data_IF_466150605532
#
_entry.id   IF_466150605532
#
_cell.length_a   1.000
_cell.length_b   1.000
_cell.length_c   1.000
_cell.angle_alpha   90.00
_cell.angle_beta   90.00
_cell.angle_gamma   90.00
#
_symmetry.space_group_name_H-M   'P 1'
#
loop_
_entity.id
_entity.type
_entity.pdbx_description
1 polymer ?
#
# COMPACT_ATOMS: atom_id res chain seq x y z
N UNK A 1 -9.90 -27.76 -19.01
CA UNK A 1 -9.90 -27.05 -17.94
C UNK A 1 -10.40 -25.70 -18.60
N UNK A 2 -11.69 -25.15 -17.89
CA UNK A 2 -11.65 -23.67 -18.26
C UNK A 2 -10.91 -22.34 -17.28
N UNK A 3 -10.36 -21.62 -18.59
CA UNK A 3 -9.55 -20.59 -17.99
C UNK A 3 -10.25 -19.31 -17.53
N UNK A 4 -10.47 -19.15 -16.15
CA UNK A 4 -11.32 -18.25 -16.02
C UNK A 4 -10.25 -16.74 -15.78
N UNK A 5 -11.08 -15.59 -16.55
CA UNK A 5 -10.07 -14.51 -16.42
C UNK A 5 -10.18 -13.64 -14.98
N UNK A 6 -9.13 -12.49 -14.42
CA UNK A 6 -9.10 -11.79 -14.11
C UNK A 6 -9.09 -10.25 -14.22
N UNK A 7 -9.13 -10.01 -15.56
CA UNK A 7 -8.35 -8.76 -16.82
C UNK A 7 -9.03 -9.27 -18.00
N UNK A 8 -9.64 -8.38 -18.77
CA UNK A 8 -9.89 -8.20 -20.15
C UNK A 8 -8.43 -7.92 -20.77
N UNK A 9 -8.24 -8.65 -21.90
CA UNK A 9 -6.99 -8.15 -22.84
C UNK A 9 -7.54 -7.10 -23.66
N UNK A 10 -6.34 -6.09 -24.11
CA UNK A 10 -6.78 -4.79 -24.84
C UNK A 10 -5.73 -5.19 -26.47
N UNK A 11 -6.57 -4.28 -26.99
CA UNK A 11 -6.40 -4.13 -28.73
C UNK A 11 -5.27 -3.39 -28.95
N UNK A 12 -5.22 -1.64 -28.03
CA UNK A 12 -4.17 -1.10 -28.13
C UNK A 12 -3.67 -0.04 -27.31
N UNK A 13 -2.23 -0.70 -26.12
CA UNK A 13 -1.36 -1.62 -26.84
C UNK A 13 -2.16 -2.57 -27.20
N UNK A 14 -1.75 -3.81 -27.26
CA UNK A 14 -2.15 -5.37 -27.72
C UNK A 14 -1.67 -6.01 -26.04
N UNK A 15 -2.29 -6.15 -25.25
CA UNK A 15 -2.17 -6.82 -23.90
C UNK A 15 -3.24 -8.33 -23.44
N UNK A 16 -2.74 -9.24 -23.76
CA UNK A 16 -3.75 -10.41 -23.63
C UNK A 16 -4.21 -10.39 -22.58
N UNK A 17 -5.14 -11.14 -22.28
CA UNK A 17 -6.30 -11.07 -20.90
C UNK A 17 -5.40 -12.08 -19.53
N UNK A 18 -5.78 -11.65 -18.66
CA UNK A 18 -4.69 -12.40 -17.57
C UNK A 18 -5.64 -13.42 -16.85
N UNK A 19 -5.37 -14.46 -16.77
CA UNK A 19 -6.29 -15.55 -15.88
C UNK A 19 -6.21 -15.21 -14.31
N UNK A 20 -7.30 -15.56 -13.94
CA UNK A 20 -7.83 -15.49 -12.82
C UNK A 20 -6.35 -15.97 -11.72
N UNK A 21 -6.30 -17.48 -11.77
CA UNK A 21 -5.40 -17.53 -10.94
C UNK A 21 -4.11 -17.01 -10.91
N UNK A 22 -3.36 -16.33 -12.59
CA UNK A 22 -2.20 -15.78 -12.18
C UNK A 22 -2.23 -14.67 -11.42
N UNK A 23 -3.23 -13.34 -11.83
CA UNK A 23 -3.89 -12.62 -10.90
C UNK A 23 -3.58 -12.77 -9.61
N UNK A 24 -4.41 -13.99 -9.29
CA UNK A 24 -4.65 -13.95 -7.33
C UNK A 24 -3.08 -14.27 -7.01
N UNK A 25 -2.19 -15.12 -7.73
CA UNK A 25 -0.92 -15.54 -7.13
C UNK A 25 0.18 -14.56 -7.16
N UNK A 26 0.10 -13.58 -8.34
CA UNK A 26 0.65 -12.39 -8.08
C UNK A 26 0.84 -11.15 -6.98
N UNK A 27 -1.23 -10.93 -7.04
CA UNK A 27 -1.31 -10.21 -5.95
C UNK A 27 -0.95 -10.94 -4.68
N UNK A 28 -1.25 -12.05 -4.23
CA UNK A 28 -0.92 -13.22 -3.12
C UNK A 28 0.66 -12.36 -2.97
N UNK A 29 1.28 -13.00 -3.75
CA UNK A 29 3.12 -12.60 -3.73
C UNK A 29 3.37 -11.41 -3.35
N UNK A 30 2.75 -10.21 -3.98
CA UNK A 30 3.05 -8.82 -4.29
C UNK A 30 2.71 -8.03 -2.40
N UNK A 31 1.64 -8.98 -2.32
CA UNK A 31 1.09 -8.43 -0.50
C UNK A 31 1.88 -9.14 0.60
N UNK A 32 2.01 -10.31 0.04
CA UNK A 32 3.60 -10.73 1.20
C UNK A 32 4.49 -10.08 0.82
N UNK A 33 5.34 -9.18 0.25
CA UNK A 33 6.31 -8.56 -0.19
C UNK A 33 6.54 -7.52 0.48
N UNK A 34 5.39 -6.71 0.77
CA UNK A 34 4.87 -5.79 1.01
C UNK A 34 4.74 -5.83 2.70
N UNK A 35 3.69 -6.74 3.18
CA UNK A 35 3.46 -6.78 4.48
C UNK A 35 5.01 -7.57 5.40
N UNK A 36 5.50 -8.27 4.59
CA UNK A 36 7.34 -8.73 5.07
C UNK A 36 7.91 -7.49 5.69
N UNK A 37 7.89 -6.31 4.38
CA UNK A 37 8.38 -5.62 4.51
C UNK A 37 8.18 -4.28 5.62
N UNK A 38 6.72 -4.58 6.30
CA UNK A 38 6.45 -3.54 7.19
C UNK A 38 6.44 -4.39 8.71
N UNK A 39 6.37 -5.88 8.63
CA UNK A 39 6.83 -6.91 9.85
C UNK A 39 7.72 -6.36 11.00
N UNK A 40 8.30 -6.31 10.34
CA UNK A 40 10.40 -5.65 11.18
C UNK A 40 9.57 -4.83 12.33
N UNK A 41 8.47 -3.89 11.64
CA UNK A 41 8.13 -2.38 12.75
C UNK A 41 6.65 -2.52 13.00
N UNK A 42 6.20 -3.86 12.91
CA UNK A 42 5.06 -4.10 13.71
C UNK A 42 5.43 -4.90 14.93
N UNK A 43 4.67 -4.46 16.01
CA UNK A 43 4.49 -4.74 17.69
C UNK A 43 3.42 -6.13 18.20
N UNK A 44 2.57 -6.08 16.75
CA UNK A 44 1.32 -7.02 17.21
C UNK A 44 1.68 -8.60 16.78
N UNK A 45 0.72 -9.16 16.65
CA UNK A 45 0.72 -10.60 16.15
C UNK A 45 1.13 -10.46 14.72
N UNK A 46 2.33 -10.56 13.98
CA UNK A 46 2.66 -10.59 12.67
C UNK A 46 2.60 -11.50 12.11
N UNK A 47 2.27 -13.10 12.57
CA UNK A 47 1.65 -13.94 12.27
C UNK A 47 0.12 -13.86 11.53
N UNK A 48 -1.07 -13.29 12.65
CA UNK A 48 -2.33 -12.81 12.29
C UNK A 48 -2.50 -11.80 11.22
N UNK A 49 -1.20 -10.33 11.00
CA UNK A 49 -1.70 -9.74 10.52
C UNK A 49 -1.22 -10.18 9.12
N UNK A 50 -0.41 -11.22 8.54
CA UNK A 50 0.42 -11.45 7.69
C UNK A 50 -0.77 -12.50 7.02
N UNK A 51 -1.57 -13.45 7.80
CA UNK A 51 -2.21 -14.69 7.22
C UNK A 51 -3.54 -13.90 6.76
N UNK A 52 -4.07 -12.74 7.68
CA UNK A 52 -5.22 -11.78 7.07
C UNK A 52 -4.60 -11.45 5.60
N UNK A 53 -3.76 -10.89 5.66
CA UNK A 53 -3.52 -9.88 4.56
C UNK A 53 -3.44 -11.26 3.00
N UNK A 54 -2.89 -12.24 3.20
CA UNK A 54 -2.70 -13.58 2.76
C UNK A 54 -4.38 -13.77 2.13
N UNK A 55 -5.24 -14.11 3.29
CA UNK A 55 -6.72 -14.39 3.04
C UNK A 55 -7.18 -13.55 1.90
N UNK A 56 -7.18 -11.92 2.63
CA UNK A 56 -7.68 -11.30 1.75
C UNK A 56 -7.22 -10.94 0.23
N UNK A 57 -5.75 -11.50 0.02
CA UNK A 57 -5.23 -11.62 -1.34
C UNK A 57 -5.65 -12.77 -1.95
N UNK A 58 -6.24 -13.56 -1.21
CA UNK A 58 -7.03 -15.04 -2.48
C UNK A 58 -8.21 -14.64 -2.61
N UNK A 59 -8.85 -13.94 -1.59
CA UNK A 59 -10.39 -14.36 -1.89
C UNK A 59 -10.76 -12.91 -2.48
N UNK A 60 -10.11 -11.75 -2.46
CA UNK A 60 -10.74 -10.12 -2.83
C UNK A 60 -11.74 -9.97 -4.18
N UNK A 61 -11.37 -10.85 -5.24
CA UNK A 61 -11.18 -11.03 -6.67
C UNK A 61 -12.45 -12.41 -6.84
N UNK A 62 -13.13 -12.93 -5.73
CA UNK A 62 -13.42 -14.43 -5.90
C UNK A 62 -15.16 -14.50 -7.22
N UNK A 63 -15.69 -12.91 -7.06
CA UNK A 63 -16.78 -12.93 -7.31
C UNK A 63 -16.81 -12.63 -8.87
N UNK A 64 -15.38 -12.43 -9.17
CA UNK A 64 -15.18 -12.54 -11.08
C UNK A 64 -15.04 -13.79 -11.31
N UNK A 65 -15.54 -15.15 -10.96
CA UNK A 65 -15.66 -16.09 -11.18
C UNK A 65 -17.52 -16.60 -11.42
N UNK A 66 -18.23 -15.71 -11.47
CA UNK A 66 -19.77 -15.08 -11.73
C UNK A 66 -19.43 -15.26 -13.30
N UNK A 67 -20.44 -15.97 -13.81
CA UNK A 67 -20.97 -16.52 -15.04
C UNK A 67 -20.92 -14.65 -15.95
N UNK A 68 -21.41 -13.91 -15.65
CA UNK A 68 -22.06 -12.64 -16.28
C UNK A 68 -20.63 -11.72 -16.30
N UNK A 69 -20.32 -11.82 -15.15
CA UNK A 69 -18.62 -11.02 -14.91
C UNK A 69 -17.13 -11.90 -15.99
N UNK A 70 -17.16 -12.86 -16.09
CA UNK A 70 -16.48 -13.86 -16.94
C UNK A 70 -16.97 -13.39 -18.45
N UNK A 71 -17.95 -12.91 -18.83
CA UNK A 71 -18.63 -12.71 -20.01
C UNK A 71 -18.36 -11.31 -20.57
N UNK A 72 -18.29 -10.36 -19.68
CA UNK A 72 -17.82 -9.24 -19.75
C UNK A 72 -16.25 -8.71 -20.27
N UNK A 73 -15.87 -9.66 -19.26
CA UNK A 73 -14.38 -10.08 -19.34
C UNK A 73 -13.71 -10.43 -20.89
N UNK A 74 -14.38 -11.49 -21.07
CA UNK A 74 -14.10 -12.37 -22.62
C UNK A 74 -14.19 -11.50 -23.48
N UNK A 75 -15.74 -10.84 -24.09
CA UNK A 75 -15.87 -9.79 -24.51
C UNK A 75 -15.53 -8.53 -24.90
N UNK A 76 -14.64 -8.26 -23.65
CA UNK A 76 -14.08 -6.53 -23.65
C UNK A 76 -15.63 -5.57 -23.53
N UNK A 77 -16.75 -5.77 -23.00
CA UNK A 77 -18.01 -5.05 -23.10
C UNK A 77 -17.77 -3.73 -22.46
N UNK A 78 -18.13 -2.99 -22.96
CA UNK A 78 -17.87 -1.73 -21.97
C UNK A 78 -18.73 -1.23 -20.79
N UNK A 79 -19.93 -2.82 -20.55
CA UNK A 79 -20.52 -2.79 -19.50
C UNK A 79 -20.17 -2.12 -18.71
N UNK A 80 -20.64 -1.61 -17.01
CA UNK A 80 -20.02 -1.85 -15.97
C UNK A 80 -19.96 -3.01 -15.55
N UNK A 81 -18.62 -3.03 -14.78
CA UNK A 81 -18.01 -4.55 -14.17
C UNK A 81 -18.81 -4.51 -13.09
N UNK A 82 -19.87 -5.68 -12.79
CA UNK A 82 -20.15 -5.89 -11.85
C UNK A 82 -19.94 -6.04 -10.64
N UNK A 83 -19.84 -5.93 -9.28
CA UNK A 83 -19.57 -5.68 -8.28
C UNK A 83 -18.84 -7.40 -7.86
N UNK A 84 -17.66 -7.11 -7.50
CA UNK A 84 -17.14 -8.72 -7.60
C UNK A 84 -16.70 -9.08 -5.79
N UNK A 85 -17.01 -7.96 -5.53
CA UNK A 85 -16.20 -7.96 -4.07
C UNK A 85 -17.08 -8.96 -2.79
N UNK A 86 -18.43 -8.86 -2.66
CA UNK A 86 -19.20 -9.60 -2.00
C UNK A 86 -19.27 -10.77 -1.94
N UNK A 87 -18.89 -11.64 -2.95
CA UNK A 87 -18.51 -13.13 -2.66
C UNK A 87 -17.16 -13.76 -1.78
N UNK A 88 -16.17 -12.69 -1.80
CA UNK A 88 -15.36 -13.04 -1.11
C UNK A 88 -15.30 -12.34 0.80
N UNK A 89 -15.78 -11.49 0.35
CA UNK A 89 -16.11 -11.14 2.22
C UNK A 89 -17.19 -11.99 2.37
N UNK A 90 -18.10 -12.56 1.51
CA UNK A 90 -19.41 -13.51 2.09
C UNK A 90 -18.76 -14.47 2.94
N UNK A 91 -17.70 -15.35 1.72
CA UNK A 91 -16.78 -16.36 2.38
C UNK A 91 -16.07 -16.00 3.64
N UNK A 92 -15.15 -14.98 3.60
CA UNK A 92 -14.31 -14.71 4.97
C UNK A 92 -14.99 -14.54 6.22
N UNK A 93 -16.01 -13.73 6.19
CA UNK A 93 -16.97 -14.03 7.28
C UNK A 93 -17.49 -14.60 7.58
N UNK A 94 -17.89 -15.69 6.78
CA UNK A 94 -18.13 -17.40 6.74
C UNK A 94 -17.23 -18.49 8.04
N UNK A 95 -16.18 -17.64 7.13
CA UNK A 95 -15.08 -18.69 8.14
C UNK A 95 -14.67 -17.59 9.40
N UNK A 96 -15.38 -16.79 10.16
CA UNK A 96 -14.80 -15.37 10.95
C UNK A 96 -13.79 -14.73 10.70
N UNK A 97 -13.44 -14.69 9.48
CA UNK A 97 -12.35 -13.91 9.42
C UNK A 97 -12.31 -12.77 8.88
N UNK A 98 -12.74 -11.53 9.77
CA UNK A 98 -13.46 -10.34 9.63
C UNK A 98 -12.46 -9.70 9.42
N UNK A 99 -11.13 -9.51 10.00
CA UNK A 99 -10.63 -8.44 9.64
C UNK A 99 -10.01 -8.67 7.68
N UNK A 100 -9.58 -9.98 7.00
CA UNK A 100 -9.68 -10.52 6.07
C UNK A 100 -10.73 -9.93 4.88
N UNK A 101 -12.08 -10.52 5.50
CA UNK A 101 -13.40 -9.88 4.75
C UNK A 101 -13.45 -8.18 4.66
N UNK A 102 -13.18 -7.20 5.69
CA UNK A 102 -13.04 -6.03 5.57
C UNK A 102 -12.28 -5.63 4.74
N UNK A 103 -10.63 -6.03 4.62
CA UNK A 103 -9.65 -5.72 3.32
C UNK A 103 -10.42 -6.18 2.63
N UNK A 104 -11.36 -7.29 1.92
CA UNK A 104 -11.29 -7.57 0.63
C UNK A 104 -12.85 -6.50 0.22
N UNK A 105 -13.60 -6.24 1.05
CA UNK A 105 -14.87 -4.62 1.21
C UNK A 105 -14.39 -3.59 0.87
N UNK A 106 -13.56 -3.58 1.49
CA UNK A 106 -12.46 -1.74 1.36
C UNK A 106 -12.01 -1.40 0.14
N UNK A 107 -11.56 -3.21 -0.70
CA UNK A 107 -10.16 -3.02 -1.61
C UNK A 107 -10.34 -1.98 -2.83
N UNK A 108 -11.81 -1.57 -3.30
CA UNK A 108 -12.15 -0.61 -4.09
C UNK A 108 -12.37 0.89 -3.71
N UNK A 109 -13.26 0.47 -2.39
CA UNK A 109 -14.65 1.90 -1.79
C UNK A 109 -13.47 2.33 -0.82
N UNK A 110 -12.59 1.81 -0.08
CA UNK A 110 -12.02 2.14 1.46
C UNK A 110 -12.16 1.48 2.16
N UNK A 111 -11.92 2.13 3.51
CA UNK A 111 -11.81 1.47 4.64
C UNK A 111 -13.44 2.16 5.37
N UNK A 112 -14.25 1.50 5.43
CA UNK A 112 -15.77 1.97 6.09
C UNK A 112 -16.20 1.88 7.30
N UNK A 113 -16.92 2.53 8.23
CA UNK A 113 -16.66 2.69 9.45
C UNK A 113 -17.94 1.27 10.32
N UNK A 114 -16.88 1.07 11.10
CA UNK A 114 -16.91 0.33 11.51
C UNK A 114 -18.16 0.27 12.30
N UNK A 115 -18.70 1.22 13.21
CA UNK A 115 -20.17 1.06 13.89
C UNK A 115 -21.45 1.14 12.78
N UNK A 116 -20.89 1.87 11.82
CA UNK A 116 -22.30 2.03 10.77
C UNK A 116 -22.27 0.86 10.14
N UNK A 117 -20.73 -0.20 9.23
CA UNK A 117 -21.40 -1.37 9.20
C UNK A 117 -22.11 -2.08 10.22
N UNK A 118 -21.92 -2.61 11.09
CA UNK A 118 -21.71 -3.01 12.14
C UNK A 118 -23.76 -2.80 12.52
N UNK A 119 -23.83 -1.96 12.45
CA UNK A 119 -25.44 -1.36 12.53
C UNK A 119 -26.21 -1.90 11.19
N UNK A 120 -25.51 -2.98 9.90
CA UNK A 120 -26.29 -3.30 9.00
C UNK A 120 -26.44 -4.86 9.25
N UNK A 121 -26.18 -5.10 10.26
CA UNK A 121 -26.15 -6.18 11.10
C UNK A 121 -26.04 -7.82 9.85
N UNK A 122 -27.16 -8.56 9.55
CA UNK A 122 -27.09 -9.72 8.46
C UNK A 122 -25.97 -8.75 6.86
N UNK A 123 -26.50 -7.72 6.89
CA UNK A 123 -25.58 -7.11 5.65
C UNK A 123 -23.81 -6.70 5.93
N UNK A 124 -23.52 -6.84 7.11
CA UNK A 124 -22.48 -6.33 7.54
C UNK A 124 -21.14 -6.40 6.41
N UNK A 125 -20.62 -5.19 6.05
CA UNK A 125 -19.67 -5.42 4.58
C UNK A 125 -20.14 -6.35 3.42
N UNK A 126 -21.61 -6.49 3.42
CA UNK A 126 -22.02 -7.09 2.03
C UNK A 126 -23.21 -5.85 1.26
N UNK A 127 -23.25 -6.13 0.11
CA UNK A 127 -24.01 -5.62 -0.89
C UNK A 127 -25.05 -6.05 -0.74
N UNK A 128 -26.40 -5.00 -0.35
CA UNK A 128 -27.88 -5.94 -0.02
C UNK A 128 -28.76 -5.98 -1.53
N UNK A 129 -27.72 -5.42 -2.50
CA UNK A 129 -28.58 -5.83 -4.11
C UNK A 129 -28.35 -7.27 -4.06
N UNK A 130 -26.56 -7.62 -3.83
CA UNK A 130 -26.12 -9.36 -4.61
C UNK A 130 -26.41 -10.30 -3.21
N UNK A 131 -26.70 -9.98 -1.77
CA UNK A 131 -26.58 -10.80 -0.55
C UNK A 131 -27.05 -11.71 -1.17
N UNK A 132 -28.14 -12.23 -1.38
CA UNK A 132 -28.82 -13.36 -1.93
C UNK A 132 -28.76 -14.20 -2.96
N UNK A 133 -27.96 -13.52 -4.41
CA UNK A 133 -27.48 -14.46 -5.07
C UNK A 133 -25.74 -14.62 -5.39
N UNK A 134 -25.38 -13.94 -4.54
CA UNK A 134 -23.95 -14.27 -3.75
C UNK A 134 -24.22 -15.39 -2.99
N UNK A 135 -25.15 -15.45 -1.92
CA UNK A 135 -25.36 -16.58 -1.15
C UNK A 135 -25.70 -17.80 -1.94
N UNK A 136 -26.16 -17.90 -2.74
CA UNK A 136 -27.15 -18.69 -3.86
C UNK A 136 -25.88 -19.60 -4.63
N UNK A 137 -24.78 -18.49 -5.29
CA UNK A 137 -23.43 -18.90 -5.86
C UNK A 137 -22.32 -18.84 -5.37
N UNK A 138 -22.31 -18.96 -4.28
CA UNK A 138 -20.91 -19.00 -3.12
C UNK A 138 -20.63 -20.12 -3.21
N UNK A 139 -21.18 -21.59 -3.32
CA UNK A 139 -20.21 -22.66 -3.33
C UNK A 139 -19.95 -22.79 -4.65
N UNK A 140 -20.76 -22.44 -5.94
CA UNK A 140 -20.07 -22.83 -6.79
C UNK A 140 -18.64 -21.41 -7.05
N UNK A 141 -18.91 -20.30 -6.70
CA UNK A 141 -17.68 -19.58 -6.96
C UNK A 141 -16.32 -20.04 -5.94
N UNK A 142 -16.42 -20.82 -4.83
CA UNK A 142 -15.61 -21.74 -4.19
C UNK A 142 -15.11 -22.98 -5.56
N UNK A 143 -16.03 -23.64 -5.94
CA UNK A 143 -15.58 -24.89 -6.51
C UNK A 143 -14.54 -24.45 -7.62
N UNK A 144 -15.12 -23.34 -8.42
CA UNK A 144 -14.01 -22.66 -9.02
C UNK A 144 -12.70 -22.31 -8.65
N UNK A 145 -12.78 -21.49 -7.38
CA UNK A 145 -11.43 -21.07 -6.90
C UNK A 145 -11.02 -22.52 -6.32
N UNK A 146 -11.34 -23.50 -5.65
CA UNK A 146 -10.24 -24.61 -5.26
C UNK A 146 -10.06 -25.52 -6.51
N UNK A 147 -10.40 -25.09 -7.74
CA UNK A 147 -9.69 -26.22 -8.91
C UNK A 147 -8.43 -25.38 -9.66
N UNK A 148 -8.30 -24.13 -8.81
CA UNK A 148 -7.17 -23.15 -9.07
C UNK A 148 -5.77 -23.69 -9.06
N UNK A 149 -5.72 -25.00 -7.55
CA UNK A 149 -4.76 -25.43 -6.68
C UNK A 149 -3.81 -23.77 -6.01
N UNK A 150 -4.79 -22.79 -5.72
CA UNK A 150 -4.17 -22.01 -4.78
C UNK A 150 -3.72 -21.93 -3.62
N UNK A 151 -2.56 -21.26 -2.89
CA UNK A 151 -2.89 -21.67 -1.37
C UNK A 151 -3.65 -22.03 -0.78
N UNK A 152 -3.67 -22.64 0.42
CA UNK A 152 -5.10 -22.57 1.20
C UNK A 152 -4.85 -21.27 2.33
N UNK A 153 -5.72 -21.22 2.91
CA UNK A 153 -5.88 -19.91 4.20
C UNK A 153 -5.39 -20.78 5.24
N UNK A 154 -5.05 -20.20 6.69
CA UNK A 154 -4.60 -20.88 8.16
C UNK A 154 -6.01 -20.50 8.64
N UNK A 155 -6.45 -21.71 9.14
CA UNK A 155 -7.55 -21.45 10.12
C UNK A 155 -7.33 -20.91 11.49
N UNK A 156 -6.05 -20.38 11.71
CA UNK A 156 -5.67 -20.10 12.86
C UNK A 156 -5.41 -18.15 12.75
N UNK A 157 -6.89 -18.02 12.84
CA UNK A 157 -7.17 -16.42 12.80
C UNK A 157 -7.80 -16.33 14.10
N UNK A 158 -7.65 -15.93 14.89
CA UNK A 158 -8.34 -15.69 16.26
C UNK A 158 -9.89 -14.18 16.18
N UNK A 159 -10.32 -14.57 16.88
CA UNK A 159 -11.77 -13.99 16.60
C UNK A 159 -11.89 -12.50 16.85
N UNK A 160 -10.40 -12.04 17.38
CA UNK A 160 -10.56 -10.44 17.70
C UNK A 160 -9.43 -10.13 17.74
N UNK A 161 -9.08 -9.23 16.74
CA UNK A 161 -8.21 -8.27 16.27
C UNK A 161 -7.93 -7.04 17.38
N UNK A 162 -6.84 -7.03 17.92
CA UNK A 162 -6.31 -5.42 18.56
C UNK A 162 -6.06 -4.35 17.26
N UNK A 163 -6.25 -4.47 16.48
CA UNK A 163 -5.95 -3.83 15.03
C UNK A 163 -5.93 -2.48 15.36
N UNK A 164 -5.48 -1.53 15.36
CA UNK A 164 -5.90 0.24 15.42
C UNK A 164 -6.20 0.68 13.70
N UNK A 165 -6.92 1.78 13.36
CA UNK A 165 -7.25 2.35 12.34
C UNK A 165 -6.04 2.23 11.56
N UNK A 166 -4.82 2.57 11.86
CA UNK A 166 -3.58 2.39 11.38
C UNK A 166 -3.10 0.89 10.39
N UNK A 167 -3.08 -0.33 11.29
CA UNK A 167 -3.02 -1.22 11.02
C UNK A 167 -3.66 -1.62 10.02
N UNK A 168 -5.07 -1.36 10.42
CA UNK A 168 -6.27 -1.72 8.78
C UNK A 168 -5.98 -0.89 7.85
N UNK A 169 -5.38 0.35 7.86
CA UNK A 169 -4.60 1.45 6.64
C UNK A 169 -3.44 0.63 5.89
N UNK A 170 -2.66 0.09 6.60
CA UNK A 170 -1.39 -0.74 5.93
C UNK A 170 -1.52 -2.01 5.97
N UNK A 171 -2.65 -2.74 6.04
CA UNK A 171 -3.03 -4.20 6.03
C UNK A 171 -3.60 -4.41 4.31
N UNK A 172 -4.73 -3.07 4.35
CA UNK A 172 -5.70 -2.55 3.35
C UNK A 172 -4.85 -2.24 2.34
N UNK A 173 -3.34 -1.20 2.22
CA UNK A 173 -2.03 -0.40 1.91
C UNK A 173 -1.48 -1.73 0.76
N UNK A 174 -1.74 -2.50 1.59
CA UNK A 174 -0.74 -3.92 0.93
C UNK A 174 -0.86 -4.61 -0.30
N UNK A 175 -2.66 -5.16 -0.06
CA UNK A 175 -3.26 -5.55 -0.77
C UNK A 175 -4.10 -4.93 -1.71
N UNK A 176 -4.14 -3.34 -1.88
CA UNK A 176 -4.53 -2.36 -3.35
C UNK A 176 -3.39 -2.20 -3.86
N UNK A 177 -2.44 -1.92 -3.27
CA UNK A 177 -0.90 -1.97 -4.13
C UNK A 177 -0.32 -2.99 -4.59
N UNK A 178 -0.98 -4.43 -4.30
CA UNK A 178 -0.49 -5.48 -4.83
C UNK A 178 -1.47 -5.87 -6.25
N UNK A 179 -2.64 -5.39 -5.72
CA UNK A 179 -4.25 -5.82 -7.45
C UNK A 179 -3.73 -4.73 -8.08
N UNK A 180 -4.00 -2.94 -7.85
CA UNK A 180 -3.22 -2.16 -8.91
C UNK A 180 -2.09 -2.41 -9.28
N UNK A 181 -0.95 -2.81 -9.12
CA UNK A 181 0.36 -3.06 -8.67
C UNK A 181 0.69 -4.22 -10.36
N UNK A 182 -0.20 -5.06 -10.13
CA UNK A 182 -0.15 -6.13 -10.25
C UNK A 182 -0.78 -6.12 -11.62
N UNK A 183 -2.58 -5.14 -11.85
CA UNK A 183 -2.96 -4.99 -12.96
C UNK A 183 -2.16 -3.65 -14.22
N UNK A 184 -1.50 -3.13 -13.25
CA UNK A 184 -0.69 -2.04 -14.00
C UNK A 184 0.46 -3.22 -14.69
N UNK A 185 0.80 -3.82 -14.29
CA UNK A 185 1.83 -4.73 -14.81
C UNK A 185 1.77 -5.58 -15.91
N UNK A 186 0.01 -6.08 -15.72
CA UNK A 186 -0.38 -6.87 -17.03
C UNK A 186 -0.40 -5.79 -17.91
N UNK A 187 -1.22 -4.29 -17.68
CA UNK A 187 -1.37 -3.92 -19.11
C UNK A 187 -0.36 -3.12 -19.69
N UNK A 188 0.88 -3.35 -18.71
CA UNK A 188 2.54 -3.01 -19.34
C UNK A 188 2.43 -1.85 -18.99
N UNK A 189 1.92 -0.91 -17.92
CA UNK A 189 2.02 0.30 -17.38
C UNK A 189 3.00 0.19 -16.44
N UNK A 190 4.53 0.97 -17.22
CA UNK A 190 5.59 0.59 -16.08
C UNK A 190 5.25 -0.11 -14.63
N UNK A 191 6.41 -1.17 -14.45
CA UNK A 191 6.82 -1.32 -13.28
C UNK A 191 7.56 -0.28 -12.25
N UNK A 192 7.10 -0.63 -11.14
CA UNK A 192 7.88 -0.43 -10.07
C UNK A 192 9.42 -0.34 -10.29
N UNK A 193 9.83 1.03 -10.24
CA UNK A 193 11.37 0.69 -10.23
C UNK A 193 11.90 0.41 -9.50
N UNK A 194 13.11 -0.87 -9.46
CA UNK A 194 13.72 -0.90 -8.12
C UNK A 194 13.70 0.11 -7.63
N UNK A 195 13.76 -0.05 -5.94
CA UNK A 195 13.96 0.69 -4.88
C UNK A 195 15.17 1.29 -4.58
N UNK A 196 15.38 2.32 -5.14
CA UNK A 196 16.46 3.16 -5.26
C UNK A 196 17.55 3.00 -4.17
N UNK A 197 18.66 2.82 -4.61
CA UNK A 197 19.62 2.90 -3.62
C UNK A 197 19.52 4.09 -3.04
N UNK A 198 19.65 3.65 -1.46
CA UNK A 198 20.46 4.62 -0.66
C UNK A 198 21.63 5.42 -0.79
N UNK A 199 21.54 6.69 -0.79
CA UNK A 199 23.15 7.34 -0.99
C UNK A 199 23.40 8.84 -0.49
N UNK A 200 22.77 8.55 0.99
CA UNK A 200 22.88 9.35 2.03
C UNK A 200 23.56 9.73 2.86
N UNK A 201 24.98 9.22 2.45
CA UNK A 201 26.25 9.56 3.00
C UNK A 201 26.61 10.49 1.77
N UNK A 202 26.55 10.10 0.47
CA UNK A 202 27.01 10.91 -0.53
C UNK A 202 26.16 12.09 -0.45
N UNK A 203 25.02 12.18 -0.85
CA UNK A 203 24.25 13.26 -0.70
C UNK A 203 24.23 14.20 0.23
N UNK A 204 25.06 14.15 1.78
CA UNK A 204 25.42 14.72 2.88
C UNK A 204 26.62 15.30 2.57
N UNK A 205 27.39 14.18 2.00
CA UNK A 205 29.07 15.17 1.59
C UNK A 205 28.69 16.18 0.82
N UNK A 206 27.71 15.82 -0.33
CA UNK A 206 26.97 16.81 -1.73
C UNK A 206 27.19 18.37 -0.69
N UNK A 207 25.96 18.00 0.41
CA UNK A 207 25.23 19.38 0.98
C UNK A 207 26.44 19.90 1.71
N UNK A 208 26.97 19.29 2.63
CA UNK A 208 28.43 19.68 3.31
C UNK A 208 28.90 20.66 1.78
N UNK A 209 29.24 20.13 1.29
CA UNK A 209 30.20 20.76 -0.08
C UNK A 209 30.00 22.14 -0.45
N UNK A 210 28.75 21.90 -0.54
CA UNK A 210 27.70 22.94 -1.25
C UNK A 210 27.36 24.18 -0.45
N UNK A 211 26.91 24.04 1.21
CA UNK A 211 27.54 25.09 2.07
C UNK A 211 28.73 25.88 2.57
N UNK A 212 29.76 24.91 2.05
CA UNK A 212 30.67 25.38 2.33
C UNK A 212 31.45 26.34 1.26
N UNK A 213 31.19 25.99 -0.48
CA UNK A 213 31.28 26.79 -0.86
C UNK A 213 30.62 28.26 -0.99
N UNK A 214 29.16 28.35 -0.68
CA UNK A 214 28.08 29.53 -0.52
C UNK A 214 29.04 30.72 0.28
N UNK A 215 29.83 29.83 1.63
CA UNK A 215 30.50 30.94 2.60
C UNK A 215 31.71 31.28 1.74
N UNK A 216 31.84 30.75 1.37
CA UNK A 216 33.77 30.98 -0.34
C UNK A 216 33.41 31.98 -0.79
N UNK A 217 32.46 32.17 -1.28
CA UNK A 217 31.62 33.55 -2.12
C UNK A 217 30.80 34.18 -1.28
N UNK A 218 30.18 34.24 0.21
CA UNK A 218 30.02 35.74 0.81
C UNK A 218 31.38 36.26 1.49
N UNK A 219 31.63 37.19 1.66
CA UNK A 219 32.73 38.04 2.52
C UNK A 219 31.91 37.60 3.55
N UNK A 220 33.15 37.32 4.88
CA UNK A 220 33.18 36.93 6.18
C UNK A 220 32.12 38.08 6.98
N UNK A 221 30.82 37.80 7.43
CA UNK A 221 29.56 38.56 7.84
C UNK A 221 28.60 37.99 8.78
N UNK A 222 28.62 38.80 9.97
CA UNK A 222 27.81 37.75 11.27
C UNK A 222 26.82 37.42 10.39
N UNK A 223 26.38 37.06 9.59
CA UNK A 223 25.24 36.69 8.69
C UNK A 223 25.17 35.16 8.20
N UNK A 224 26.73 35.16 7.71
CA UNK A 224 26.97 33.87 7.59
C UNK A 224 27.19 32.87 8.92
N UNK A 225 27.74 33.80 9.48
CA UNK A 225 28.59 32.77 10.52
C UNK A 225 27.18 32.33 11.29
N UNK A 226 26.32 33.05 11.39
CA UNK A 226 25.05 32.66 12.16
C UNK A 226 24.61 31.99 11.08
N UNK A 227 24.43 31.54 9.44
CA UNK A 227 23.76 30.69 8.75
C UNK A 227 24.69 29.08 9.07
N UNK A 228 25.90 29.32 9.39
CA UNK A 228 27.06 28.15 9.31
C UNK A 228 26.54 27.55 11.08
N UNK A 229 26.19 28.26 12.15
CA UNK A 229 26.16 27.70 13.38
C UNK A 229 24.53 27.16 13.41
N UNK A 230 23.93 27.74 12.62
CA UNK A 230 22.35 26.92 12.50
C UNK A 230 22.28 25.70 11.39
N UNK A 231 23.35 25.50 10.64
CA UNK A 231 23.72 24.25 9.41
C UNK A 231 24.38 23.23 10.79
N UNK A 232 25.74 23.70 11.27
CA UNK A 232 25.74 22.64 11.97
C UNK A 232 25.61 22.25 13.41
N UNK A 233 24.67 23.14 13.90
CA UNK A 233 23.80 22.56 15.27
C UNK A 233 22.55 21.87 15.21
N UNK A 234 21.72 21.96 13.89
CA UNK A 234 20.59 20.79 13.03
C UNK A 234 21.65 19.48 12.73
N UNK A 235 22.78 19.82 11.86
CA UNK A 235 23.32 18.62 11.67
C UNK A 235 24.44 17.19 12.78
N UNK A 236 24.48 18.58 13.22
CA UNK A 236 25.20 17.58 14.53
C UNK A 236 24.29 17.30 15.79
N UNK A 237 22.63 17.33 16.07
CA UNK A 237 21.61 17.07 16.87
C UNK A 237 21.69 15.65 16.64
N UNK A 238 21.52 15.20 17.99
CA UNK A 238 20.73 13.99 18.22
C UNK A 238 20.19 13.29 17.20
N UNK A 239 20.45 12.40 17.03
CA UNK A 239 19.11 11.53 15.85
C UNK A 239 18.35 10.10 16.62
N UNK A 240 18.91 10.29 17.59
CA UNK A 240 17.44 8.99 18.76
C UNK A 240 16.37 9.41 18.79
N UNK A 241 15.89 10.59 19.17
CA UNK A 241 14.53 11.30 18.95
C UNK A 241 13.40 10.72 17.56
N UNK A 242 12.54 10.66 17.83
CA UNK A 242 11.38 10.08 17.12
C UNK A 242 10.85 11.38 16.37
N UNK A 243 10.46 12.95 16.93
CA UNK A 243 10.49 13.92 16.81
C UNK A 243 11.34 14.82 17.04
N UNK A 244 11.60 16.07 16.01
CA UNK A 244 12.38 16.86 16.01
C UNK A 244 11.51 18.53 15.66
N UNK A 245 12.01 19.88 15.89
CA UNK A 245 11.48 21.01 15.88
C UNK A 245 12.91 22.07 16.14
N UNK A 246 12.73 22.43 14.42
CA UNK A 246 13.43 23.61 14.47
C UNK A 246 12.97 24.59 14.39
N UNK A 247 13.34 25.50 15.32
CA UNK A 247 12.36 27.03 15.18
C UNK A 247 14.01 27.92 15.07
N UNK A 248 13.55 28.39 13.77
CA UNK A 248 14.56 29.70 13.44
C UNK A 248 13.63 30.75 12.32
N UNK A 249 14.72 32.05 12.52
CA UNK A 249 13.62 32.80 11.34
C UNK A 249 13.76 32.59 9.75
N UNK A 250 12.94 33.32 8.81
CA UNK A 250 13.08 32.88 7.85
C UNK A 250 14.60 33.42 7.15
N UNK A 251 15.49 33.28 6.00
CA UNK A 251 16.47 33.23 5.33
C UNK A 251 17.18 32.57 6.38
N UNK A 252 17.27 32.15 7.38
CA UNK A 252 18.00 31.69 7.81
C UNK A 252 18.69 30.11 7.50
N UNK A 253 18.42 29.36 6.15
CA UNK A 253 19.03 28.59 5.76
C UNK A 253 18.40 27.46 6.19
N UNK A 254 17.31 26.98 7.34
CA UNK A 254 16.63 25.90 7.77
C UNK A 254 16.33 24.80 6.73
N UNK A 255 16.36 25.09 5.71
CA UNK A 255 15.96 24.10 4.70
C UNK A 255 17.21 22.73 4.69
N UNK A 256 18.41 23.63 4.24
CA UNK A 256 19.45 23.10 3.88
C UNK A 256 19.48 21.82 5.66
N UNK A 257 19.74 23.03 6.47
CA UNK A 257 19.90 22.80 7.98
C UNK A 257 19.24 21.32 8.43
N UNK A 258 17.61 21.38 8.32
CA UNK A 258 17.00 20.25 8.40
C UNK A 258 17.29 19.10 7.60
N UNK A 259 17.57 19.58 6.16
CA UNK A 259 17.70 18.24 5.33
C UNK A 259 19.41 17.35 5.85
N UNK A 260 20.34 18.33 6.63
CA UNK A 260 21.31 17.90 6.97
C UNK A 260 20.95 16.51 8.32
N UNK A 261 20.34 17.10 9.03
CA UNK A 261 19.87 16.53 10.14
C UNK A 261 19.07 15.66 9.43
N UNK A 262 17.86 15.20 8.56
CA UNK A 262 17.26 14.66 8.24
C UNK A 262 18.01 13.28 7.50
N UNK A 263 19.08 13.73 6.75
CA UNK A 263 19.89 12.85 5.89
C UNK A 263 21.03 11.73 6.75
N UNK A 264 21.73 12.51 8.15
CA UNK A 264 22.10 12.09 9.03
C UNK A 264 21.35 11.21 9.78
N UNK A 265 19.75 11.02 10.30
CA UNK A 265 18.76 10.40 10.89
C UNK A 265 18.64 9.43 9.76
N UNK A 266 18.87 9.46 8.41
CA UNK A 266 18.42 8.66 7.83
C UNK A 266 19.41 7.31 7.59
N UNK A 267 20.67 7.97 7.65
CA UNK A 267 21.66 6.97 8.03
C UNK A 267 22.12 6.37 9.59
N UNK A 268 21.73 6.35 10.57
CA UNK A 268 21.98 6.43 11.84
C UNK A 268 20.50 5.36 11.98
N UNK A 269 19.32 5.78 11.33
CA UNK A 269 18.28 5.13 11.61
C UNK A 269 17.95 4.02 10.68
N UNK A 270 19.21 3.99 9.27
CA UNK A 270 19.00 2.89 8.20
C UNK A 270 17.59 3.21 7.46
N UNK A 271 17.08 4.42 7.64
CA UNK A 271 15.77 5.04 7.14
C UNK A 271 16.05 4.59 5.53
N UNK A 272 15.14 4.13 4.63
CA UNK A 272 14.91 3.80 3.16
C UNK A 272 14.67 5.53 2.14
N UNK A 273 13.50 6.01 3.29
CA UNK A 273 13.10 7.62 2.89
C UNK A 273 13.27 8.61 3.20
N UNK A 274 13.35 9.73 2.40
CA UNK A 274 12.92 11.03 3.21
C UNK A 274 11.86 11.54 2.37
N UNK A 275 11.04 12.16 3.12
CA UNK A 275 9.56 12.45 2.48
C UNK A 275 9.35 13.69 3.26
N UNK A 276 9.55 14.93 1.95
CA UNK A 276 9.72 16.05 1.99
C UNK A 276 8.33 16.93 2.01
N UNK A 277 7.16 17.21 2.89
CA UNK A 277 6.11 17.73 3.05
C UNK A 277 5.97 19.66 2.60
N UNK A 278 5.68 19.81 1.78
CA UNK A 278 6.09 21.26 1.55
C UNK A 278 4.51 22.04 1.34
N UNK A 279 4.08 23.62 1.96
CA UNK A 279 3.10 23.98 2.05
C UNK A 279 2.26 24.27 0.60
N UNK A 280 3.28 24.69 -0.59
CA UNK A 280 2.25 24.57 -1.20
C UNK A 280 3.35 24.37 -2.64
N UNK A 281 2.56 23.60 -4.05
CA UNK A 281 3.17 22.93 -5.21
C UNK A 281 4.40 23.56 -5.85
N UNK A 282 4.29 25.13 -5.90
CA UNK A 282 4.56 26.09 -6.18
C UNK A 282 6.37 26.43 -5.93
N UNK A 283 6.28 25.77 -4.57
CA UNK A 283 7.84 25.89 -4.17
C UNK A 283 8.55 24.57 -4.49
N UNK A 284 8.23 23.92 -5.37
CA UNK A 284 8.66 22.48 -5.62
C UNK A 284 10.14 22.51 -6.56
N UNK A 285 10.04 23.59 -7.48
CA UNK A 285 10.66 24.05 -8.30
C UNK A 285 11.66 25.17 -7.82
N UNK A 286 12.01 25.82 -7.28
CA UNK A 286 12.60 26.51 -6.05
C UNK A 286 13.83 26.15 -5.64
#
# INVERSE_FOLDING_TARGET
MTEYLAHSGRKKPPVPPQRYVDHILNVLKRAEENINGFGKYYLGDFTFLRETVRAAALFHDLGKLDEEFQRVLATNAREATPNHVDAGTAYLIQRNLVEAAFLVYAHHIGLQSIPEESAKAELFLRDPDLFEQTNRQLPEFLSKHSSCLLPEISAECKSQSDWTGLTRRVALSCLVDADHGDTAANYQRKLPTSRATTRWEERLTALDKYVQELQRQNSESERNTLLNDIYYSCKNADTKPSFYTCDSPVGTGKTTAVMAHMLRAAIDKGLRHIIIVLPYTNIIKQ
#
